data_IF_198457946218
#
_entry.id   IF_198457946218
#
_cell.length_a   1.000
_cell.length_b   1.000
_cell.length_c   1.000
_cell.angle_alpha   90.00
_cell.angle_beta   90.00
_cell.angle_gamma   90.00
#
_symmetry.space_group_name_H-M   'P 1'
#
loop_
_entity.id
_entity.type
_entity.pdbx_description
1 polymer ?
#
# COMPACT_ATOMS: atom_id res chain seq x y z
N UNK A 1 4.71 21.07 62.77
CA UNK A 1 4.26 21.07 61.36
C UNK A 1 2.94 20.64 60.71
N UNK A 2 2.37 22.13 60.75
CA UNK A 2 1.33 21.98 60.58
C UNK A 2 1.24 22.16 58.83
N UNK A 3 0.46 21.18 58.35
CA UNK A 3 -0.19 21.19 56.67
C UNK A 3 -1.78 20.88 56.58
N UNK A 4 -2.10 22.45 56.20
CA UNK A 4 -3.55 22.31 55.95
C UNK A 4 -3.41 21.72 54.33
N UNK A 5 -4.41 20.68 54.56
CA UNK A 5 -4.62 20.10 53.33
C UNK A 5 -6.47 21.34 52.64
N UNK A 6 -6.03 21.93 51.61
CA UNK A 6 -7.37 22.85 50.46
C UNK A 6 -8.36 21.45 50.03
N UNK A 7 -9.35 21.37 50.98
CA UNK A 7 -10.16 20.23 50.15
C UNK A 7 -11.14 21.29 49.41
N UNK A 8 -11.51 21.30 48.01
CA UNK A 8 -12.02 22.26 46.96
C UNK A 8 -13.50 21.62 47.27
N UNK A 9 -14.94 21.81 47.92
CA UNK A 9 -15.58 21.14 47.81
C UNK A 9 -16.40 22.10 46.94
N UNK A 10 -17.28 21.48 45.65
CA UNK A 10 -18.16 21.91 44.99
C UNK A 10 -19.39 21.64 45.72
N UNK A 11 -20.53 22.10 45.48
CA UNK A 11 -21.85 22.02 45.61
C UNK A 11 -22.50 22.45 44.56
N UNK A 12 -22.82 21.15 44.00
CA UNK A 12 -24.20 21.51 42.98
C UNK A 12 -25.46 21.65 43.09
N UNK A 13 -26.14 22.88 43.39
CA UNK A 13 -27.49 22.79 43.21
C UNK A 13 -28.35 22.62 42.47
N UNK A 14 -28.59 20.99 42.12
CA UNK A 14 -29.09 20.83 40.27
C UNK A 14 -30.80 21.09 41.33
N UNK A 15 -31.70 22.15 41.08
CA UNK A 15 -33.30 22.14 41.54
C UNK A 15 -33.81 21.26 39.47
N UNK A 16 -33.95 20.70 39.03
CA UNK A 16 -34.52 19.99 38.00
C UNK A 16 -34.87 18.12 38.13
N UNK A 17 -35.99 18.11 37.93
CA UNK A 17 -36.72 16.79 37.77
C UNK A 17 -36.16 16.30 36.25
N UNK A 18 -35.07 16.57 35.81
CA UNK A 18 -34.82 16.05 34.15
C UNK A 18 -34.80 14.96 34.36
N UNK A 19 -35.52 13.89 34.11
CA UNK A 19 -34.72 12.68 33.71
C UNK A 19 -33.65 12.58 32.00
N UNK A 20 -33.01 12.62 32.64
CA UNK A 20 -31.78 13.14 31.57
C UNK A 20 -30.84 11.57 31.35
N UNK A 21 -31.40 10.37 30.18
CA UNK A 21 -30.99 9.38 29.91
C UNK A 21 -29.85 9.77 29.15
N UNK A 22 -28.76 9.72 30.38
CA UNK A 22 -27.59 9.87 29.65
C UNK A 22 -27.00 8.65 28.55
N UNK A 23 -27.63 8.74 27.93
CA UNK A 23 -26.61 7.30 27.28
C UNK A 23 -25.18 7.51 27.13
N UNK A 24 -24.52 6.81 27.17
CA UNK A 24 -23.26 6.94 26.93
C UNK A 24 -22.47 6.82 25.65
N UNK A 25 -22.48 7.75 24.74
CA UNK A 25 -22.20 7.80 23.11
C UNK A 25 -21.08 7.12 23.40
N UNK A 26 -20.31 6.39 22.42
CA UNK A 26 -19.12 6.57 22.39
C UNK A 26 -18.30 6.27 20.84
N UNK A 27 -17.10 6.90 20.61
CA UNK A 27 -16.97 7.24 19.26
C UNK A 27 -16.20 5.38 18.98
N UNK A 28 -16.52 4.72 18.45
CA UNK A 28 -15.84 3.86 17.86
C UNK A 28 -14.84 3.81 17.44
N UNK A 29 -13.94 2.75 17.41
CA UNK A 29 -12.28 2.42 16.64
C UNK A 29 -12.76 2.18 15.22
N UNK A 30 -12.40 2.64 14.37
CA UNK A 30 -12.22 1.56 12.95
C UNK A 30 -11.19 0.97 12.82
N UNK A 31 -11.67 -0.16 11.83
CA UNK A 31 -10.95 -2.14 11.49
C UNK A 31 -10.38 -1.28 10.08
N UNK A 32 -8.92 -1.00 9.84
CA UNK A 32 -8.43 -1.87 8.83
C UNK A 32 -8.85 -3.01 8.13
N UNK A 33 -9.40 -2.97 7.07
CA UNK A 33 -9.80 -4.23 6.17
C UNK A 33 -8.94 -4.46 5.33
N UNK A 34 -8.21 -4.00 5.10
CA UNK A 34 -6.97 -4.15 3.75
C UNK A 34 -5.55 -3.54 3.96
N UNK A 35 -4.35 -4.07 3.68
CA UNK A 35 -3.48 -3.54 3.65
C UNK A 35 -2.52 -3.97 2.88
N UNK A 36 -2.71 -3.74 1.49
CA UNK A 36 -1.95 -4.54 0.56
C UNK A 36 -0.82 -3.86 -0.25
N UNK A 37 0.21 -4.65 0.47
CA UNK A 37 1.31 -3.94 -0.66
C UNK A 37 1.73 -3.89 -1.57
N UNK A 38 2.67 -3.21 -2.59
CA UNK A 38 3.03 -2.69 -3.78
C UNK A 38 4.16 -2.44 -4.17
N UNK A 39 4.69 -1.93 -5.12
CA UNK A 39 6.17 -1.63 -5.16
C UNK A 39 6.40 0.15 -4.75
N UNK A 40 7.18 -0.43 -3.51
CA UNK A 40 7.49 0.98 -2.67
C UNK A 40 5.85 1.67 -2.18
N UNK A 41 4.81 0.92 -2.57
CA UNK A 41 3.37 1.28 -1.60
C UNK A 41 3.10 0.54 -0.66
N UNK A 42 1.67 0.89 0.02
CA UNK A 42 0.74 0.20 0.54
C UNK A 42 -0.76 0.73 0.03
N UNK A 43 -1.48 -0.18 -0.20
CA UNK A 43 -2.64 0.51 -0.69
C UNK A 43 -3.65 0.57 0.76
N UNK A 44 -4.32 1.25 1.34
CA UNK A 44 -4.86 0.98 2.63
C UNK A 44 -6.27 1.53 2.60
N UNK A 45 -7.71 0.31 3.13
CA UNK A 45 -8.68 0.41 3.23
C UNK A 45 -9.06 0.15 4.82
N UNK A 46 -10.10 1.48 5.15
CA UNK A 46 -11.04 0.92 6.56
C UNK A 46 -12.20 0.79 6.82
N UNK A 47 -12.98 0.27 7.50
CA UNK A 47 -14.10 0.71 7.56
C UNK A 47 -14.45 1.88 8.46
N UNK A 48 -15.45 2.90 7.73
CA UNK A 48 -16.23 4.06 8.35
C UNK A 48 -16.98 3.83 9.97
N UNK A 49 -16.74 5.24 10.17
CA UNK A 49 -17.31 5.15 11.98
C UNK A 49 -18.70 5.84 11.81
N UNK A 50 -19.49 5.97 12.78
CA UNK A 50 -20.87 6.81 13.06
C UNK A 50 -20.54 7.36 13.93
N UNK A 51 -20.60 8.92 13.48
CA UNK A 51 -20.38 10.15 14.63
C UNK A 51 -21.65 9.77 15.50
N UNK A 52 -21.13 9.75 16.97
CA UNK A 52 -22.25 9.93 18.16
C UNK A 52 -23.03 10.78 18.35
N UNK A 53 -23.06 11.98 17.27
CA UNK A 53 -23.97 13.02 17.67
C UNK A 53 -23.78 13.58 16.00
N UNK A 54 -24.22 15.04 16.42
CA UNK A 54 -24.17 15.77 14.97
C UNK A 54 -22.64 16.05 14.64
N UNK A 55 -22.17 15.70 13.51
CA UNK A 55 -20.97 16.04 13.03
C UNK A 55 -20.59 14.82 12.19
N UNK A 56 -18.99 15.41 11.48
CA UNK A 56 -18.78 14.47 10.38
C UNK A 56 -16.98 13.28 11.05
N UNK A 57 -17.21 12.26 10.68
CA UNK A 57 -15.79 11.52 11.67
C UNK A 57 -14.55 11.64 10.51
N UNK A 58 -13.77 12.48 10.73
CA UNK A 58 -12.24 12.33 9.93
C UNK A 58 -11.27 11.82 10.34
N UNK A 59 -10.35 10.83 9.71
CA UNK A 59 -9.61 10.09 9.92
C UNK A 59 -8.17 10.74 9.79
N UNK A 60 -7.00 10.10 10.05
CA UNK A 60 -6.08 10.34 9.86
C UNK A 60 -4.99 8.99 10.47
N UNK A 61 -3.99 8.41 9.65
CA UNK A 61 -3.34 7.05 9.62
C UNK A 61 -1.82 7.60 10.37
N UNK A 62 -1.05 6.39 10.79
CA UNK A 62 0.32 6.39 11.35
C UNK A 62 0.81 5.12 10.81
N UNK A 63 2.06 5.29 10.50
CA UNK A 63 3.15 4.16 9.78
C UNK A 63 4.05 3.87 10.75
N UNK A 64 4.48 3.29 11.15
CA UNK A 64 5.62 2.69 12.79
C UNK A 64 5.22 3.71 13.65
N UNK A 65 4.33 4.89 13.59
CA UNK A 65 4.24 5.72 14.61
C UNK A 65 4.52 7.16 14.40
N UNK A 66 5.20 7.37 12.92
CA UNK A 66 4.89 8.60 12.33
C UNK A 66 3.99 8.71 11.06
N UNK A 67 4.31 9.82 10.69
CA UNK A 67 2.98 10.06 9.22
C UNK A 67 3.37 9.38 7.75
N UNK A 68 1.68 8.71 7.67
CA UNK A 68 2.20 7.74 6.11
C UNK A 68 2.40 9.31 5.52
N UNK A 69 2.52 8.45 3.99
CA UNK A 69 3.50 9.89 2.60
C UNK A 69 1.68 9.75 1.72
N UNK A 70 1.84 9.96 0.80
CA UNK A 70 1.18 9.79 -0.40
C UNK A 70 -0.11 10.60 -0.42
N UNK A 71 -1.43 9.79 -0.71
CA UNK A 71 -2.52 10.15 -0.42
C UNK A 71 -3.40 9.86 1.19
N UNK A 72 -2.58 9.38 2.30
CA UNK A 72 -2.77 8.83 3.55
C UNK A 72 -3.17 10.18 4.17
N UNK A 73 -4.10 10.12 5.25
CA UNK A 73 -4.49 12.03 5.78
C UNK A 73 -3.48 11.46 6.80
N UNK A 74 -2.72 12.22 7.50
CA UNK A 74 -2.22 12.72 8.55
C UNK A 74 -3.02 13.40 9.99
N UNK A 75 -2.28 13.52 10.97
CA UNK A 75 -2.71 14.46 12.32
C UNK A 75 -2.92 15.75 12.22
N UNK A 76 -2.17 16.43 10.67
CA UNK A 76 -2.08 17.43 10.93
C UNK A 76 -3.02 18.34 9.52
N UNK A 77 -3.67 16.87 8.88
CA UNK A 77 -4.41 17.12 7.65
C UNK A 77 -5.72 15.92 7.45
N UNK A 78 -6.21 15.95 8.58
CA UNK A 78 -7.53 14.90 8.87
C UNK A 78 -8.17 14.52 7.41
N UNK A 79 -8.94 13.73 6.75
CA UNK A 79 -9.30 13.38 5.82
C UNK A 79 -10.75 12.71 6.18
N UNK A 80 -12.05 12.40 5.16
CA UNK A 80 -13.31 11.76 5.87
C UNK A 80 -13.24 10.58 4.65
N UNK A 81 -12.10 10.32 3.78
CA UNK A 81 -11.83 8.71 3.34
C UNK A 81 -12.09 7.75 3.52
N UNK A 82 -11.92 7.08 3.29
CA UNK A 82 -11.68 4.97 3.72
C UNK A 82 -10.93 4.45 3.24
N UNK A 83 -10.21 5.24 1.92
CA UNK A 83 -9.18 4.59 1.56
C UNK A 83 -7.68 5.71 1.60
N UNK A 84 -6.91 4.90 1.01
CA UNK A 84 -5.44 5.76 0.81
C UNK A 84 -4.48 5.18 0.19
N UNK A 85 -3.26 5.51 -0.82
CA UNK A 85 -2.22 5.18 -0.52
C UNK A 85 -1.32 5.54 -0.38
N UNK A 86 -0.10 4.73 0.67
CA UNK A 86 0.87 5.39 1.41
C UNK A 86 2.11 4.56 0.34
N UNK A 87 2.98 5.83 -0.14
CA UNK A 87 4.33 5.69 -0.72
C UNK A 87 5.19 6.21 -0.34
N UNK A 88 6.07 5.98 -0.65
CA UNK A 88 7.67 5.96 -0.33
C UNK A 88 7.91 4.37 0.92
N UNK A 89 7.31 3.63 0.94
CA UNK A 89 7.40 2.26 1.69
C UNK A 89 8.62 1.63 1.31
N UNK A 90 9.59 1.74 2.60
CA UNK A 90 10.55 0.31 2.27
C UNK A 90 10.10 -1.02 2.37
N UNK A 91 11.09 -1.45 1.91
CA UNK A 91 10.96 -2.90 1.89
C UNK A 91 11.27 -3.34 3.26
N UNK A 92 10.17 -4.14 3.54
CA UNK A 92 10.11 -4.84 5.15
C UNK A 92 8.72 -4.64 5.92
N UNK A 93 8.78 -4.94 7.36
CA UNK A 93 7.07 -5.15 7.63
C UNK A 93 7.18 -3.49 8.54
N UNK A 94 5.84 -3.21 7.86
CA UNK A 94 5.31 -1.83 8.39
C UNK A 94 3.96 -1.80 9.29
N UNK A 95 4.01 -1.21 10.23
CA UNK A 95 2.81 -0.95 11.58
C UNK A 95 1.76 -0.47 10.86
N UNK A 96 0.07 -0.30 10.56
CA UNK A 96 -0.17 0.55 10.79
C UNK A 96 -1.49 1.17 11.17
N UNK A 97 -2.09 2.23 11.84
CA UNK A 97 -3.61 2.33 12.45
C UNK A 97 -4.33 3.38 12.11
N UNK A 98 -5.19 3.49 12.27
CA UNK A 98 -5.81 4.72 11.75
C UNK A 98 -7.08 5.07 12.62
N UNK A 99 -6.87 6.48 12.97
CA UNK A 99 -7.59 7.27 13.56
C UNK A 99 -8.96 7.53 13.71
N UNK A 100 -10.08 7.90 13.99
CA UNK A 100 -10.86 8.28 14.01
C UNK A 100 -10.87 9.84 14.87
N UNK A 101 -11.80 10.59 14.48
CA UNK A 101 -11.97 11.52 14.92
C UNK A 101 -13.14 12.51 14.80
N UNK A 102 -13.38 12.76 16.17
CA UNK A 102 -14.73 13.30 15.84
C UNK A 102 -14.87 14.81 17.30
N UNK A 103 -14.77 15.66 16.47
CA UNK A 103 -14.60 16.90 17.92
C UNK A 103 -13.56 17.07 18.64
N UNK A 104 -13.37 16.75 19.87
CA UNK A 104 -12.65 16.24 20.66
C UNK A 104 -12.29 14.85 20.96
N UNK A 105 -13.20 13.72 20.36
CA UNK A 105 -13.09 12.38 20.46
C UNK A 105 -11.95 11.83 19.90
N UNK A 106 -11.35 10.94 20.03
CA UNK A 106 -10.45 10.24 19.41
C UNK A 106 -10.71 8.53 19.31
N UNK A 107 -10.55 8.01 18.55
CA UNK A 107 -10.70 6.19 18.48
C UNK A 107 -9.83 5.76 17.63
N UNK A 108 -8.52 4.56 18.00
CA UNK A 108 -7.57 4.10 17.04
C UNK A 108 -7.69 2.66 16.92
N UNK A 109 -7.44 2.08 16.06
CA UNK A 109 -7.52 0.87 15.45
C UNK A 109 -6.42 0.13 15.85
N UNK A 110 -6.87 -1.30 16.07
CA UNK A 110 -6.05 -2.23 16.14
C UNK A 110 -4.77 -1.72 14.91
N UNK A 111 -3.14 -2.55 15.24
CA UNK A 111 -2.43 -2.52 14.47
C UNK A 111 -2.59 -3.52 13.32
N UNK A 112 -2.78 -2.99 12.26
CA UNK A 112 -2.45 -3.91 11.22
C UNK A 112 -1.01 -3.88 10.41
N UNK A 113 -0.25 -5.43 10.04
CA UNK A 113 0.86 -4.85 9.31
C UNK A 113 1.08 -5.49 8.01
N UNK A 114 1.93 -4.50 7.43
CA UNK A 114 1.93 -4.71 5.87
C UNK A 114 3.23 -5.13 5.55
N UNK A 115 3.33 -6.10 4.89
CA UNK A 115 4.82 -6.97 4.65
C UNK A 115 5.23 -6.33 3.20
N UNK A 116 5.82 -5.39 2.70
CA UNK A 116 6.38 -5.13 1.47
C UNK A 116 8.01 -6.04 1.00
N UNK A 117 7.60 -6.69 0.42
CA UNK A 117 8.62 -7.90 -0.19
C UNK A 117 9.50 -7.40 -1.61
N UNK A 118 9.12 -6.21 -2.13
CA UNK A 118 9.97 -5.53 -3.20
C UNK A 118 9.72 -3.85 -3.25
N UNK A 119 10.49 -3.14 -3.73
CA UNK A 119 10.06 -1.73 -4.33
C UNK A 119 9.91 -1.99 -6.14
N UNK A 120 9.71 -0.08 -6.20
CA UNK A 120 9.30 -0.42 -8.16
C UNK A 120 11.13 -0.40 -8.70
N UNK A 121 10.60 -1.14 -9.75
CA UNK A 121 11.10 -1.63 -10.48
C UNK A 121 12.32 -0.35 -11.23
N UNK A 122 13.60 -1.36 -11.17
CA UNK A 122 14.30 -0.18 -11.41
C UNK A 122 15.19 -0.98 -12.77
N UNK A 123 15.49 -2.12 -12.95
CA UNK A 123 15.82 -2.89 -14.31
C UNK A 123 15.50 -3.85 -14.26
N UNK A 124 15.58 -4.70 -15.40
CA UNK A 124 15.08 -5.66 -16.08
C UNK A 124 16.26 -7.05 -16.42
N UNK A 125 16.38 -8.19 -16.06
CA UNK A 125 17.20 -9.12 -16.31
C UNK A 125 16.83 -10.60 -16.79
N UNK A 126 17.68 -10.42 -17.92
CA UNK A 126 17.18 -11.38 -19.16
C UNK A 126 17.63 -12.85 -18.44
N UNK A 127 17.10 -13.67 -19.28
CA UNK A 127 17.64 -15.60 -18.74
C UNK A 127 17.08 -16.28 -20.11
N UNK A 128 17.74 -17.00 -20.86
CA UNK A 128 17.55 -17.79 -21.62
C UNK A 128 17.92 -19.20 -20.78
N UNK A 129 16.65 -20.10 -21.26
CA UNK A 129 16.52 -21.72 -21.26
C UNK A 129 17.82 -22.63 -21.09
N UNK A 130 18.52 -21.90 -22.46
CA UNK A 130 19.60 -22.51 -22.65
C UNK A 130 20.99 -21.49 -23.25
N UNK A 131 22.24 -21.86 -22.66
CA UNK A 131 23.11 -20.98 -23.06
C UNK A 131 23.76 -21.78 -24.68
N UNK A 132 23.14 -22.83 -25.05
CA UNK A 132 23.65 -23.32 -26.34
C UNK A 132 22.46 -23.96 -26.96
N UNK A 133 21.36 -23.00 -27.35
CA UNK A 133 20.78 -23.01 -28.67
C UNK A 133 21.23 -24.24 -29.32
N UNK A 134 20.04 -25.23 -29.70
CA UNK A 134 19.59 -25.81 -30.75
C UNK A 134 19.42 -26.03 -31.81
N UNK A 135 19.70 -25.85 -32.96
CA UNK A 135 19.24 -24.79 -34.20
C UNK A 135 17.24 -25.42 -34.54
N UNK A 136 16.70 -24.94 -34.90
CA UNK A 136 15.48 -25.11 -35.22
C UNK A 136 14.87 -25.57 -33.84
N UNK A 137 14.90 -25.59 -32.78
CA UNK A 137 14.70 -26.13 -31.54
C UNK A 137 14.06 -24.53 -31.17
N UNK A 138 12.70 -24.29 -30.34
CA UNK A 138 12.93 -23.11 -29.84
C UNK A 138 13.35 -22.92 -28.23
N UNK A 139 13.88 -21.92 -27.90
CA UNK A 139 14.62 -21.74 -26.49
C UNK A 139 13.78 -20.55 -26.41
N UNK A 140 13.62 -20.71 -24.82
CA UNK A 140 12.52 -19.93 -24.11
C UNK A 140 13.60 -18.64 -23.65
N UNK A 141 13.23 -17.53 -23.11
CA UNK A 141 13.65 -16.46 -23.26
C UNK A 141 12.47 -15.77 -21.84
N UNK A 142 12.93 -15.71 -20.28
CA UNK A 142 12.19 -14.78 -19.65
C UNK A 142 13.13 -13.58 -19.07
N UNK A 143 12.32 -13.02 -19.19
CA UNK A 143 12.49 -11.36 -18.63
C UNK A 143 11.61 -11.03 -17.10
N UNK A 144 12.46 -10.60 -16.62
CA UNK A 144 12.13 -10.82 -14.95
C UNK A 144 12.50 -8.90 -14.46
N UNK A 145 11.62 -8.36 -14.20
CA UNK A 145 11.86 -7.22 -13.47
C UNK A 145 12.19 -7.08 -11.98
N UNK A 146 13.33 -6.45 -11.98
CA UNK A 146 13.86 -6.28 -10.16
C UNK A 146 13.55 -4.81 -9.52
N UNK A 147 13.98 -5.08 -8.46
CA UNK A 147 14.10 -3.67 -8.01
C UNK A 147 15.80 -3.22 -7.43
N UNK A 148 16.12 -2.02 -6.92
CA UNK A 148 17.39 -1.93 -6.68
C UNK A 148 18.40 -3.07 -6.12
N UNK A 149 18.03 -3.99 -4.89
CA UNK A 149 18.25 -4.57 -4.76
C UNK A 149 17.59 -6.25 -5.00
N UNK A 150 17.55 -6.27 -6.17
CA UNK A 150 17.17 -7.61 -6.68
C UNK A 150 16.58 -8.28 -6.48
N UNK A 151 15.69 -8.00 -5.57
CA UNK A 151 13.90 -8.40 -5.27
C UNK A 151 13.20 -8.49 -6.32
N UNK A 152 12.50 -9.24 -6.80
CA UNK A 152 11.52 -9.69 -8.11
C UNK A 152 10.26 -8.65 -7.78
N UNK A 153 9.79 -8.22 -9.01
CA UNK A 153 8.41 -7.13 -8.79
C UNK A 153 7.53 -7.91 -9.53
N UNK A 154 7.00 -8.22 -8.66
CA UNK A 154 5.86 -8.94 -9.21
C UNK A 154 4.76 -8.64 -9.97
N UNK A 155 4.56 -7.20 -9.44
CA UNK A 155 3.31 -6.46 -9.83
C UNK A 155 3.94 -5.84 -11.35
N UNK A 156 4.83 -5.79 -11.57
CA UNK A 156 5.46 -5.00 -12.37
C UNK A 156 4.68 -4.99 -14.17
N UNK A 157 3.95 -4.29 -14.83
CA UNK A 157 3.10 -4.78 -16.20
C UNK A 157 3.50 -4.10 -17.38
N UNK A 158 4.48 -3.44 -17.46
CA UNK A 158 5.56 -2.29 -17.62
C UNK A 158 5.93 -3.41 -19.70
N UNK A 159 5.88 -2.97 -20.61
CA UNK A 159 6.20 -3.58 -21.82
C UNK A 159 7.49 -3.06 -22.34
N UNK A 160 7.78 -3.76 -22.76
CA UNK A 160 9.02 -3.04 -23.64
C UNK A 160 9.43 -3.51 -24.72
N UNK A 161 10.34 -2.43 -25.79
CA UNK A 161 9.97 -3.12 -27.27
C UNK A 161 12.17 -3.49 -27.55
N UNK A 162 11.80 -4.27 -27.96
CA UNK A 162 13.17 -5.60 -27.95
C UNK A 162 13.38 -5.69 -29.47
N UNK A 163 14.84 -5.35 -29.44
CA UNK A 163 15.29 -6.26 -31.04
C UNK A 163 15.97 -7.64 -31.13
N UNK A 164 16.12 -8.64 -31.23
CA UNK A 164 16.89 -9.46 -31.35
C UNK A 164 17.99 -9.79 -32.36
N UNK A 165 19.62 -9.99 -32.68
CA UNK A 165 19.92 -10.26 -33.69
C UNK A 165 21.22 -11.37 -33.37
N UNK A 166 22.07 -11.22 -34.07
CA UNK A 166 23.44 -12.24 -34.13
C UNK A 166 23.09 -14.02 -34.69
N UNK A 167 21.93 -14.25 -35.13
CA UNK A 167 21.39 -15.32 -35.52
C UNK A 167 21.03 -14.91 -36.79
N UNK A 168 21.74 -16.13 -37.78
CA UNK A 168 21.89 -16.28 -38.99
C UNK A 168 20.69 -17.08 -39.59
N UNK A 169 20.04 -16.82 -40.72
CA UNK A 169 19.00 -17.74 -41.64
C UNK A 169 20.04 -19.12 -41.99
N UNK A 170 19.09 -20.35 -41.88
CA UNK A 170 20.24 -21.77 -42.49
C UNK A 170 19.14 -22.15 -43.07
N UNK A 171 18.96 -22.50 -44.54
CA UNK A 171 18.08 -22.57 -45.38
C UNK A 171 17.10 -21.73 -45.51
N UNK A 172 15.70 -22.49 -44.95
CA UNK A 172 14.39 -21.90 -45.04
C UNK A 172 14.16 -21.67 -43.35
N UNK A 173 15.27 -22.05 -42.78
CA UNK A 173 14.83 -21.53 -41.38
C UNK A 173 15.73 -20.10 -41.41
N UNK A 174 14.72 -18.84 -40.53
CA UNK A 174 14.77 -17.47 -40.46
C UNK A 174 14.53 -17.49 -39.16
N UNK A 175 15.63 -16.97 -38.68
CA UNK A 175 15.80 -16.91 -36.87
C UNK A 175 13.94 -15.58 -36.26
N UNK A 176 13.20 -16.10 -35.36
CA UNK A 176 12.76 -15.19 -35.06
C UNK A 176 12.41 -15.30 -33.39
N UNK A 177 11.61 -14.37 -32.55
CA UNK A 177 11.64 -14.08 -31.53
C UNK A 177 9.73 -14.03 -31.33
N UNK A 178 9.54 -14.75 -30.30
CA UNK A 178 8.33 -14.93 -30.26
C UNK A 178 7.87 -13.74 -28.74
N UNK A 179 7.07 -12.80 -28.92
CA UNK A 179 6.16 -11.66 -27.49
C UNK A 179 5.39 -12.65 -26.71
N UNK A 180 5.30 -12.22 -25.72
CA UNK A 180 4.84 -12.61 -24.61
C UNK A 180 2.61 -13.07 -25.30
N UNK A 181 2.46 -12.01 -26.22
CA UNK A 181 1.33 -12.04 -26.46
C UNK A 181 1.68 -13.26 -27.82
N UNK A 182 2.58 -14.07 -28.18
CA UNK A 182 2.72 -15.11 -29.37
C UNK A 182 2.79 -14.03 -30.83
N UNK A 183 3.22 -13.45 -30.75
CA UNK A 183 3.45 -12.63 -32.19
C UNK A 183 4.79 -12.91 -32.38
N UNK A 184 4.97 -13.56 -33.43
CA UNK A 184 6.33 -13.75 -34.54
C UNK A 184 7.22 -12.83 -34.57
N UNK A 185 8.15 -12.82 -34.73
CA UNK A 185 8.72 -11.25 -35.35
C UNK A 185 9.91 -11.73 -35.42
N UNK A 186 10.64 -11.60 -36.52
CA UNK A 186 12.15 -12.01 -36.97
C UNK A 186 13.08 -11.57 -36.66
N UNK A 187 14.14 -11.48 -36.52
CA UNK A 187 15.64 -10.69 -35.59
C UNK A 187 15.90 -9.81 -36.66
N UNK A 188 16.38 -8.45 -36.03
CA UNK A 188 16.07 -7.31 -36.80
C UNK A 188 15.29 -6.57 -36.70
N UNK A 189 13.78 -7.16 -36.23
CA UNK A 189 12.70 -5.87 -36.61
C UNK A 189 12.68 -6.07 -34.17
N UNK A 190 11.82 -4.73 -34.27
CA UNK A 190 11.34 -4.51 -32.65
C UNK A 190 10.02 -5.46 -32.60
N UNK A 191 10.20 -5.74 -31.52
CA UNK A 191 9.05 -6.55 -30.91
C UNK A 191 8.11 -5.56 -30.37
N UNK A 192 6.83 -5.06 -30.71
CA UNK A 192 6.00 -4.43 -30.75
C UNK A 192 5.19 -4.93 -29.62
#
# INVERSE_FOLDING_TARGET
MLSLASGAVAYFTTTGTGAAAGGITILAAPTISSATPGAGTVALTWSAVSAPGPGEVSYYLRRDGGAPEGSCPSSTATATVTSCTDTGVAVGTHQYTVTAVWRSWTATSTIVEAQVTFGPATHLVLAASTTTPTAGVADNLTITAKDQSNNTVTTYTGSHNLTFGGAASIGASIPSVSSSAGVVTSFGSVTA
#
